data_IF_636661898151
#
_entry.id   IF_636661898151
#
_cell.length_a   1.000
_cell.length_b   1.000
_cell.length_c   1.000
_cell.angle_alpha   90.00
_cell.angle_beta   90.00
_cell.angle_gamma   90.00
#
_symmetry.space_group_name_H-M   'P 1'
#
loop_
_entity.id
_entity.type
_entity.pdbx_description
1 polymer ?
#
# COMPACT_ATOMS: atom_id res chain seq x y z
N UNK A 1 11.06 -6.65 10.97
CA UNK A 1 11.55 -6.12 9.52
C UNK A 1 12.01 -4.88 9.39
N UNK A 2 12.25 -4.19 8.45
CA UNK A 2 12.76 -2.54 7.99
C UNK A 2 11.32 -2.06 7.74
N UNK A 3 10.40 -2.38 7.39
CA UNK A 3 8.55 -1.93 7.72
C UNK A 3 8.45 -1.28 9.09
N UNK A 4 8.46 -2.53 9.98
CA UNK A 4 8.10 -2.73 11.16
C UNK A 4 8.74 -1.29 12.35
N UNK A 5 9.69 -0.91 11.58
CA UNK A 5 10.78 0.16 12.37
C UNK A 5 10.22 1.40 12.09
N UNK A 6 10.25 1.18 10.58
CA UNK A 6 9.54 2.61 9.88
C UNK A 6 8.37 3.27 10.39
N UNK A 7 7.30 2.36 10.51
CA UNK A 7 6.28 2.46 10.85
C UNK A 7 5.97 3.02 12.63
N UNK A 8 7.28 2.79 13.52
CA UNK A 8 7.46 3.44 15.06
C UNK A 8 8.30 4.75 14.52
N UNK A 9 8.35 5.66 13.44
CA UNK A 9 8.99 6.75 13.44
C UNK A 9 7.83 7.52 13.56
N UNK A 10 8.24 8.98 13.57
CA UNK A 10 7.17 10.34 13.96
C UNK A 10 6.97 10.29 12.39
N UNK A 11 5.24 10.53 12.46
CA UNK A 11 4.64 10.63 11.26
C UNK A 11 4.90 12.32 10.91
N UNK A 12 4.95 12.60 9.61
CA UNK A 12 5.55 13.42 9.13
C UNK A 12 4.39 14.08 7.59
N UNK A 13 4.60 15.38 7.00
CA UNK A 13 3.51 15.75 6.57
C UNK A 13 3.67 15.09 4.79
N UNK A 14 4.79 15.18 4.53
CA UNK A 14 5.14 14.27 3.38
C UNK A 14 6.03 13.30 3.56
N UNK A 15 4.68 12.01 2.92
CA UNK A 15 4.64 10.78 3.19
C UNK A 15 5.15 10.00 1.81
N UNK A 16 5.89 8.70 1.68
CA UNK A 16 5.79 7.94 1.04
C UNK A 16 5.37 6.49 1.75
N UNK A 17 4.94 5.44 0.58
CA UNK A 17 4.99 3.98 0.87
C UNK A 17 5.21 3.18 -0.42
N UNK A 18 6.28 2.36 -0.47
CA UNK A 18 6.88 1.87 -0.82
C UNK A 18 6.41 0.55 -1.08
N UNK A 19 5.32 -0.69 -1.75
CA UNK A 19 5.23 -1.93 -2.00
C UNK A 19 5.86 -2.93 -2.60
N UNK A 20 6.82 -3.60 -1.62
CA UNK A 20 7.80 -4.90 -2.09
C UNK A 20 7.33 -5.68 -1.69
N UNK A 21 7.65 -7.32 -2.65
CA UNK A 21 7.71 -8.38 -1.67
C UNK A 21 9.13 -9.28 -1.77
N UNK A 22 10.10 -8.17 -2.33
CA UNK A 22 11.58 -8.52 -1.93
C UNK A 22 12.57 -7.27 -1.69
N UNK A 23 13.68 -7.12 -1.06
CA UNK A 23 14.70 -6.57 -1.32
C UNK A 23 15.02 -5.70 -2.58
N UNK A 24 15.21 -6.42 -3.56
CA UNK A 24 15.89 -5.86 -4.81
C UNK A 24 14.36 -5.06 -5.44
N UNK A 25 13.04 -5.31 -5.28
CA UNK A 25 12.14 -4.21 -5.53
C UNK A 25 12.02 -3.06 -4.28
N UNK A 26 12.18 -3.08 -3.22
CA UNK A 26 12.41 -2.57 -1.99
C UNK A 26 13.68 -1.28 -2.68
N UNK A 27 14.50 -1.84 -3.10
CA UNK A 27 15.23 -1.10 -3.34
C UNK A 27 15.03 -0.10 -4.76
N UNK A 28 14.98 -1.16 -5.38
CA UNK A 28 14.32 -0.13 -6.74
C UNK A 28 12.95 0.63 -6.73
N UNK A 29 11.63 0.53 -5.77
CA UNK A 29 11.00 1.80 -5.48
C UNK A 29 11.41 2.17 -4.88
N UNK A 30 12.53 2.52 -3.62
CA UNK A 30 13.28 3.88 -2.71
C UNK A 30 14.09 4.15 -4.01
N UNK A 31 14.91 4.03 -4.89
CA UNK A 31 15.66 4.45 -6.10
C UNK A 31 14.45 5.37 -6.86
N UNK A 32 13.35 4.63 -7.57
CA UNK A 32 12.70 5.64 -8.27
C UNK A 32 11.56 6.92 -7.61
N UNK A 33 11.79 6.87 -6.38
CA UNK A 33 10.87 7.70 -5.25
C UNK A 33 12.25 8.73 -5.43
N UNK A 34 13.26 8.37 -4.79
CA UNK A 34 14.42 9.40 -5.22
C UNK A 34 15.17 9.78 -5.63
N UNK A 35 14.46 9.78 -7.26
CA UNK A 35 14.59 10.60 -8.36
C UNK A 35 12.92 11.11 -8.60
N UNK A 36 12.47 11.15 -8.03
CA UNK A 36 11.13 11.52 -8.32
C UNK A 36 10.03 11.13 -9.58
N UNK A 37 10.74 9.84 -10.03
CA UNK A 37 10.13 9.03 -10.85
C UNK A 37 8.72 8.59 -10.38
N UNK A 38 8.00 8.12 -11.81
CA UNK A 38 6.40 7.57 -11.60
C UNK A 38 6.49 6.13 -11.15
N UNK A 39 6.24 5.61 -9.90
CA UNK A 39 6.55 3.70 -10.35
C UNK A 39 5.35 3.60 -9.54
N UNK A 40 4.34 2.03 -10.26
CA UNK A 40 3.49 1.33 -9.75
C UNK A 40 3.66 1.06 -8.11
N UNK A 41 4.91 1.52 -7.68
CA UNK A 41 5.09 0.15 -6.34
C UNK A 41 4.92 1.67 -5.53
N UNK A 42 5.15 2.80 -6.19
CA UNK A 42 5.35 3.79 -4.91
C UNK A 42 4.21 4.66 -5.39
N UNK A 43 3.43 5.29 -3.56
CA UNK A 43 2.75 6.02 -3.42
C UNK A 43 3.11 7.13 -2.66
N UNK A 44 3.50 8.84 -3.11
CA UNK A 44 3.35 9.20 -2.45
C UNK A 44 2.36 10.48 -2.61
N UNK A 45 2.54 11.42 -1.25
CA UNK A 45 1.56 12.34 -1.12
C UNK A 45 1.61 13.31 0.18
N UNK A 46 1.72 14.61 0.46
CA UNK A 46 0.96 15.81 1.34
C UNK A 46 -0.10 14.82 2.56
N UNK A 47 0.48 14.84 3.18
CA UNK A 47 -1.02 15.05 4.59
C UNK A 47 -1.19 16.33 4.92
N UNK A 48 -2.65 16.19 4.22
CA UNK A 48 -3.88 17.36 4.38
C UNK A 48 -4.80 16.94 5.20
N UNK A 49 -5.62 17.82 4.77
CA UNK A 49 -7.40 17.41 4.90
C UNK A 49 -7.50 16.17 4.83
N UNK A 50 -8.18 14.79 5.14
CA UNK A 50 -8.19 14.20 4.41
C UNK A 50 -10.11 14.26 3.73
N UNK A 51 -9.73 14.15 2.28
CA UNK A 51 -11.13 14.17 1.46
C UNK A 51 -12.17 13.12 2.33
N UNK A 52 -13.16 13.30 1.81
CA UNK A 52 -14.62 12.24 1.84
C UNK A 52 -14.11 11.29 1.29
N UNK A 53 -14.37 9.80 2.27
CA UNK A 53 -14.49 8.79 1.78
C UNK A 53 -15.29 7.86 1.77
N UNK A 54 -15.72 7.34 0.71
CA UNK A 54 -16.95 6.36 0.79
C UNK A 54 -16.48 4.88 0.39
N UNK A 55 -16.96 4.19 1.30
CA UNK A 55 -17.35 2.57 0.73
C UNK A 55 -18.45 2.08 -0.57
N UNK A 56 -17.72 1.56 -0.84
CA UNK A 56 -18.34 1.37 -2.63
C UNK A 56 -18.30 -0.17 -2.44
N UNK A 57 -19.85 -0.60 -2.41
CA UNK A 57 -19.92 -2.64 -2.00
C UNK A 57 -20.53 -2.80 -3.57
N UNK A 58 -20.27 -3.35 -4.62
CA UNK A 58 -20.16 -3.54 -5.92
C UNK A 58 -21.34 -4.93 -5.80
N UNK A 59 -21.98 -4.53 -6.77
CA UNK A 59 -23.44 -5.32 -6.65
C UNK A 59 -23.07 -6.66 -7.63
N UNK A 60 -23.96 -7.68 -8.25
CA UNK A 60 -23.84 -8.85 -8.62
C UNK A 60 -22.22 -8.67 -10.12
N UNK A 61 -21.76 -9.47 -10.42
CA UNK A 61 -20.86 -9.17 -11.58
C UNK A 61 -19.06 -9.22 -11.12
N UNK A 62 -18.52 -8.75 -10.24
CA UNK A 62 -17.30 -8.71 -9.67
C UNK A 62 -17.05 -10.22 -9.24
N UNK A 63 -17.91 -10.94 -8.91
CA UNK A 63 -17.48 -12.39 -8.37
C UNK A 63 -16.35 -13.31 -9.16
N UNK A 64 -15.74 -13.79 -9.12
CA UNK A 64 -14.68 -14.82 -9.67
C UNK A 64 -14.25 -15.87 -8.69
N UNK A 65 -14.15 -16.82 -9.74
CA UNK A 65 -13.91 -18.35 -8.89
C UNK A 65 -12.76 -18.30 -8.17
N UNK A 66 -12.85 -18.55 -6.33
CA UNK A 66 -11.91 -18.30 -5.69
C UNK A 66 -11.67 -16.86 -4.56
N UNK A 67 -12.22 -15.86 -5.32
CA UNK A 67 -12.55 -14.41 -4.86
C UNK A 67 -12.38 -15.22 -2.97
N UNK A 68 -11.73 -14.25 -2.40
CA UNK A 68 -12.10 -13.95 -0.74
C UNK A 68 -10.68 -15.26 -0.01
N UNK A 69 -10.65 -16.72 -0.71
CA UNK A 69 -10.20 -17.74 -0.38
C UNK A 69 -8.47 -17.25 0.27
N UNK A 70 -8.00 -16.66 -0.66
CA UNK A 70 -6.30 -16.85 0.46
C UNK A 70 -6.70 -15.74 1.15
N UNK A 71 -7.21 -14.94 1.23
CA UNK A 71 -7.06 -13.99 2.52
C UNK A 71 -8.39 -14.73 3.62
N UNK A 72 -8.85 -15.53 3.76
CA UNK A 72 -9.37 -16.08 4.82
C UNK A 72 -8.39 -17.46 5.04
N UNK A 73 -7.76 -17.57 4.28
CA UNK A 73 -6.07 -18.90 4.64
C UNK A 73 -5.16 -18.24 5.17
N UNK A 74 -4.92 -16.69 4.77
CA UNK A 74 -3.71 -15.78 4.97
C UNK A 74 -4.00 -15.24 6.28
N UNK A 75 -5.27 -14.33 6.57
CA UNK A 75 -5.27 -12.88 7.47
C UNK A 75 -6.19 -13.57 8.42
N UNK A 76 -5.92 -13.62 9.80
CA UNK A 76 -7.30 -14.51 10.80
C UNK A 76 -8.00 -13.70 11.26
N UNK A 77 -8.45 -11.89 10.72
CA UNK A 77 -9.38 -10.99 10.90
C UNK A 77 -10.26 -11.09 10.02
N UNK A 78 -9.80 -11.62 8.55
CA UNK A 78 -10.87 -11.60 7.73
C UNK A 78 -11.55 -12.93 7.39
#
# INVERSE_FOLDING_TARGET
GIAGALARRAVLSERAVVVAGSREEAVAGLGALGRGENSPAVVAGSAGVPGRMVLVFPGQGSQWLGMGRELLESSPVF
#
